data_IF_535724680939
#
_entry.id   IF_535724680939
#
_cell.length_a   1.000
_cell.length_b   1.000
_cell.length_c   1.000
_cell.angle_alpha   90.00
_cell.angle_beta   90.00
_cell.angle_gamma   90.00
#
_symmetry.space_group_name_H-M   'P 1'
#
loop_
_entity.id
_entity.type
_entity.pdbx_description
1 polymer ?
#
# COMPACT_ATOMS: atom_id res chain seq x y z
N UNK A 1 -16.94 -13.16 -5.71
CA UNK A 1 -18.20 -13.13 -7.12
C UNK A 1 -17.88 -12.03 -7.94
N UNK A 2 -17.67 -11.86 -9.00
CA UNK A 2 -18.24 -10.74 -10.30
C UNK A 2 -19.49 -10.15 -10.13
N UNK A 3 -19.72 -8.92 -9.81
CA UNK A 3 -20.72 -8.43 -9.89
C UNK A 3 -20.81 -7.66 -11.13
N UNK A 4 -19.91 -6.69 -11.49
CA UNK A 4 -19.95 -5.70 -12.48
C UNK A 4 -18.69 -5.20 -12.98
N UNK A 5 -18.90 -4.37 -14.27
CA UNK A 5 -17.47 -3.56 -14.35
C UNK A 5 -17.54 -2.13 -14.11
N UNK A 6 -17.03 -1.67 -13.07
CA UNK A 6 -17.21 0.18 -13.11
C UNK A 6 -16.11 0.59 -13.76
N UNK A 7 -16.28 1.61 -14.29
CA UNK A 7 -15.27 2.37 -15.51
C UNK A 7 -14.06 1.27 -16.11
N UNK A 8 -14.60 0.23 -16.84
CA UNK A 8 -13.70 -0.86 -17.17
C UNK A 8 -12.76 -1.75 -16.13
N UNK A 9 -13.40 -1.57 -14.84
CA UNK A 9 -12.20 -2.38 -13.76
C UNK A 9 -13.78 -3.43 -13.45
N UNK A 10 -13.08 -4.46 -12.97
CA UNK A 10 -14.03 -5.65 -12.56
C UNK A 10 -14.47 -5.60 -10.93
N UNK A 11 -15.14 -5.58 -11.03
CA UNK A 11 -15.96 -5.60 -9.20
C UNK A 11 -16.05 -7.09 -8.49
N UNK A 12 -15.34 -7.14 -7.89
CA UNK A 12 -15.52 -8.64 -6.99
C UNK A 12 -15.71 -8.10 -5.64
N UNK A 13 -17.13 -8.91 -5.09
CA UNK A 13 -17.69 -9.38 -3.68
C UNK A 13 -17.02 -10.24 -3.35
N UNK A 14 -16.63 -10.45 -1.79
CA UNK A 14 -16.25 -11.39 -0.98
C UNK A 14 -17.61 -12.16 -0.71
N UNK A 15 -17.92 -13.20 -0.48
CA UNK A 15 -18.86 -14.31 -0.04
C UNK A 15 -19.06 -14.05 1.39
N UNK A 16 -18.12 -13.52 2.45
CA UNK A 16 -17.96 -13.34 4.02
C UNK A 16 -18.78 -11.61 3.71
N UNK A 17 -18.54 -10.52 2.74
CA UNK A 17 -20.11 -9.52 2.69
C UNK A 17 -20.88 -9.85 2.23
N UNK A 18 -21.31 -10.64 1.31
CA UNK A 18 -22.67 -10.74 1.08
C UNK A 18 -23.37 -10.75 2.26
N UNK A 19 -22.79 -12.45 2.95
CA UNK A 19 -23.52 -12.96 4.19
C UNK A 19 -23.70 -11.73 5.19
N UNK A 20 -22.79 -10.94 5.14
CA UNK A 20 -22.88 -9.94 6.51
C UNK A 20 -24.11 -9.28 5.90
N UNK A 21 -23.89 -8.85 4.93
CA UNK A 21 -25.26 -7.81 3.92
C UNK A 21 -26.46 -8.80 4.47
N UNK A 22 -26.35 -9.99 3.69
CA UNK A 22 -27.83 -10.39 4.51
C UNK A 22 -28.41 -10.57 5.72
N UNK A 23 -27.34 -10.81 6.71
CA UNK A 23 -27.66 -11.10 8.41
C UNK A 23 -28.19 -9.59 8.51
N UNK A 24 -27.58 -8.48 8.48
CA UNK A 24 -27.61 -7.37 8.79
C UNK A 24 -29.33 -6.87 8.25
N UNK A 25 -29.61 -7.32 7.03
CA UNK A 25 -30.85 -7.29 6.41
C UNK A 25 -31.98 -8.00 7.32
N UNK A 26 -31.29 -9.40 7.63
CA UNK A 26 -32.33 -10.18 8.62
C UNK A 26 -32.50 -9.62 9.88
N UNK A 27 -31.47 -8.98 10.43
CA UNK A 27 -32.01 -7.85 11.73
C UNK A 27 -32.33 -6.82 11.89
N UNK A 28 -33.24 -6.00 10.61
CA UNK A 28 -33.97 -5.12 10.21
C UNK A 28 -32.91 -3.98 9.88
N UNK A 29 -32.02 -4.04 9.58
CA UNK A 29 -30.64 -3.17 9.68
C UNK A 29 -30.59 -2.17 8.03
N UNK A 30 -31.75 -2.89 7.11
CA UNK A 30 -31.05 -2.58 5.94
C UNK A 30 -31.31 -1.29 5.13
N UNK A 31 -31.87 -0.43 5.58
CA UNK A 31 -31.43 0.98 5.52
C UNK A 31 -30.08 1.84 5.79
N UNK A 32 -29.52 1.21 6.95
CA UNK A 32 -28.06 1.49 7.84
C UNK A 32 -27.13 0.91 7.06
N UNK A 33 -27.06 -0.56 6.24
CA UNK A 33 -26.18 -0.73 5.58
C UNK A 33 -26.00 -0.72 4.33
N UNK A 34 -27.12 -0.63 3.38
CA UNK A 34 -27.12 0.36 2.51
C UNK A 34 -26.12 1.92 2.43
N UNK A 35 -26.67 2.25 3.49
CA UNK A 35 -26.38 3.43 3.65
C UNK A 35 -24.52 3.93 3.50
N UNK A 36 -23.82 2.80 4.05
CA UNK A 36 -22.61 2.00 4.71
C UNK A 36 -22.22 1.40 3.64
N UNK A 37 -22.37 0.69 2.88
CA UNK A 37 -22.05 0.19 1.62
C UNK A 37 -22.13 1.56 1.07
N UNK A 38 -23.19 2.68 0.47
CA UNK A 38 -22.87 3.04 -0.12
C UNK A 38 -21.93 4.17 -0.31
N UNK A 39 -21.08 4.79 0.56
CA UNK A 39 -20.00 5.37 1.58
C UNK A 39 -18.89 4.64 1.05
N UNK A 40 -19.42 3.14 2.03
CA UNK A 40 -17.30 2.49 1.25
C UNK A 40 -17.43 2.25 -0.20
N UNK A 41 -18.67 2.13 -1.37
CA UNK A 41 -18.90 2.13 -2.50
C UNK A 41 -18.20 3.31 -3.21
N UNK A 42 -18.38 4.62 -2.65
CA UNK A 42 -18.05 5.74 -2.68
C UNK A 42 -16.91 5.39 -3.03
N UNK A 43 -16.30 5.82 -1.41
CA UNK A 43 -14.49 5.50 -1.29
C UNK A 43 -13.78 4.88 -2.13
N UNK A 44 -13.99 3.10 -2.19
CA UNK A 44 -13.36 2.63 -3.05
C UNK A 44 -12.97 3.40 -4.03
N UNK A 45 -14.27 3.98 -5.08
CA UNK A 45 -14.35 3.84 -6.47
C UNK A 45 -13.36 5.13 -6.64
N UNK A 46 -13.46 6.39 -5.47
CA UNK A 46 -12.36 7.34 -5.74
C UNK A 46 -10.47 6.66 -5.71
N UNK A 47 -10.26 5.79 -5.34
CA UNK A 47 -8.89 5.29 -5.47
C UNK A 47 -8.91 4.76 -6.89
N UNK A 48 -10.27 3.92 -7.34
CA UNK A 48 -10.09 3.44 -8.82
C UNK A 48 -9.62 5.08 -9.70
N UNK A 49 -11.09 6.13 -9.87
CA UNK A 49 -10.94 7.01 -10.56
C UNK A 49 -9.63 8.08 -10.48
N UNK A 50 -8.81 8.20 -9.19
CA UNK A 50 -7.50 8.41 -9.14
C UNK A 50 -6.64 7.98 -9.73
N UNK A 51 -6.21 6.83 -9.58
CA UNK A 51 -5.53 5.31 -10.01
C UNK A 51 -5.79 5.95 -11.49
N UNK A 52 -6.70 5.73 -12.13
CA UNK A 52 -7.22 5.89 -13.66
C UNK A 52 -6.65 7.56 -14.28
N UNK A 53 -7.15 8.48 -13.42
CA UNK A 53 -6.45 9.73 -13.75
C UNK A 53 -5.13 9.78 -13.78
N UNK A 54 -4.09 8.97 -12.87
CA UNK A 54 -2.42 8.96 -12.98
C UNK A 54 -2.32 7.54 -13.94
N UNK A 55 -2.87 7.36 -15.16
CA UNK A 55 -2.51 6.42 -16.30
C UNK A 55 -2.30 4.68 -15.72
N UNK A 56 -2.94 4.44 -14.59
CA UNK A 56 -2.58 3.07 -14.07
C UNK A 56 -3.71 2.18 -13.96
N UNK A 57 -3.35 1.07 -14.68
CA UNK A 57 -3.70 0.28 -14.88
C UNK A 57 -4.32 -0.85 -13.74
N UNK A 58 -5.81 -0.64 -13.72
CA UNK A 58 -6.36 -1.30 -12.57
C UNK A 58 -7.40 -2.57 -12.82
N UNK A 59 -6.88 -3.87 -12.46
CA UNK A 59 -7.41 -4.84 -13.33
C UNK A 59 -8.46 -5.01 -12.66
N UNK A 60 -8.85 -5.44 -11.47
CA UNK A 60 -9.73 -5.70 -10.44
C UNK A 60 -10.11 -4.53 -8.95
N UNK A 61 -11.02 -4.64 -8.73
CA UNK A 61 -11.85 -4.36 -7.21
C UNK A 61 -12.12 -5.47 -6.22
N UNK A 62 -11.82 -5.93 -5.53
CA UNK A 62 -12.00 -6.89 -4.42
C UNK A 62 -12.90 -6.25 -2.68
N UNK A 63 -14.11 -6.24 -3.05
CA UNK A 63 -15.13 -5.32 -1.57
C UNK A 63 -14.64 -6.40 -0.16
N UNK A 64 -14.01 -6.28 0.79
CA UNK A 64 -13.94 -7.22 1.69
C UNK A 64 -14.87 -6.77 2.74
N UNK A 65 -15.16 -7.13 3.96
CA UNK A 65 -16.15 -6.54 5.08
C UNK A 65 -15.65 -5.57 5.30
N UNK A 66 -14.07 -5.78 5.70
CA UNK A 66 -13.46 -4.75 6.35
C UNK A 66 -12.97 -3.50 5.50
N UNK A 67 -13.02 -3.79 4.73
CA UNK A 67 -11.86 -2.56 3.47
C UNK A 67 -12.19 -3.40 1.65
N UNK A 68 -11.38 -2.74 0.85
CA UNK A 68 -11.07 -2.91 -0.56
C UNK A 68 -9.60 -3.52 -0.72
N UNK A 69 -9.65 -4.36 -1.71
CA UNK A 69 -8.47 -4.61 -2.15
C UNK A 69 -8.66 -4.14 -3.82
N UNK A 70 -7.78 -3.38 -4.05
CA UNK A 70 -7.85 -2.86 -5.56
C UNK A 70 -6.24 -3.79 -5.88
N UNK A 71 -6.63 -4.74 -6.85
CA UNK A 71 -5.61 -5.13 -7.70
C UNK A 71 -4.99 -4.42 -8.70
N UNK A 72 -3.59 -3.60 -9.13
CA UNK A 72 -3.36 -3.14 -9.84
C UNK A 72 -2.77 -4.14 -10.81
N UNK A 73 -2.81 -4.15 -11.73
CA UNK A 73 -2.16 -5.41 -12.80
C UNK A 73 -0.32 -5.14 -12.64
N UNK A 74 0.15 -3.43 -12.85
CA UNK A 74 1.33 -3.46 -12.39
C UNK A 74 1.80 -2.57 -11.66
N UNK A 75 1.87 -3.69 -10.18
CA UNK A 75 2.40 -2.78 -9.36
C UNK A 75 3.91 -2.14 -9.56
N UNK A 76 4.14 -2.08 -11.39
CA UNK A 76 5.77 -1.64 -11.84
C UNK A 76 5.24 -0.28 -11.74
N UNK A 77 4.25 0.49 -11.45
CA UNK A 77 3.86 2.04 -11.88
C UNK A 77 3.64 2.99 -10.45
N UNK A 78 3.66 2.30 -8.73
CA UNK A 78 3.22 3.31 -8.05
C UNK A 78 4.45 3.93 -7.54
N UNK A 79 4.77 5.25 -8.01
CA UNK A 79 5.85 6.46 -7.43
C UNK A 79 5.21 6.66 -6.18
N UNK A 80 6.07 6.48 -5.17
CA UNK A 80 5.38 7.13 -4.06
C UNK A 80 4.52 8.41 -3.62
N UNK A 81 4.52 8.94 -4.73
CA UNK A 81 4.02 10.27 -5.01
C UNK A 81 2.34 9.80 -4.95
N UNK A 82 2.19 9.21 -6.26
CA UNK A 82 0.74 8.32 -6.63
C UNK A 82 0.26 7.39 -5.77
N UNK A 83 1.15 6.76 -4.63
CA UNK A 83 0.65 5.93 -4.00
C UNK A 83 -0.61 6.78 -2.73
N UNK A 84 0.29 7.71 -2.71
CA UNK A 84 0.17 9.27 -1.49
C UNK A 84 -1.12 9.75 -1.83
N UNK A 85 -1.08 9.83 -3.40
CA UNK A 85 -2.53 10.74 -4.54
C UNK A 85 -3.86 9.42 -4.27
N UNK A 86 -4.03 8.35 -4.66
CA UNK A 86 -4.66 7.34 -4.48
C UNK A 86 -4.73 6.96 -3.16
N UNK A 87 -4.46 6.73 -2.01
CA UNK A 87 -4.34 6.77 -0.95
C UNK A 87 -5.36 7.37 -0.14
N UNK A 88 -5.27 8.97 -0.68
CA UNK A 88 -6.12 10.02 -0.07
C UNK A 88 -6.96 10.34 -0.73
N UNK A 89 -7.60 9.90 -1.68
CA UNK A 89 -8.62 10.01 -2.46
C UNK A 89 -10.03 8.75 -1.86
N UNK A 90 -9.83 8.12 -1.24
CA UNK A 90 -10.67 7.36 -0.19
C UNK A 90 -10.91 8.24 0.75
N UNK A 91 -10.66 8.53 1.63
CA UNK A 91 -10.70 9.54 2.72
C UNK A 91 -10.66 11.19 2.46
N UNK A 92 -10.66 11.58 1.07
CA UNK A 92 -10.58 12.89 0.34
C UNK A 92 -12.53 12.97 0.13
N UNK A 93 -12.74 11.65 -0.69
CA UNK A 93 -14.40 11.23 -1.01
C UNK A 93 -15.38 11.68 0.00
N UNK A 94 -14.57 10.90 1.17
CA UNK A 94 -15.82 10.98 2.13
C UNK A 94 -15.28 12.36 2.86
N UNK A 95 -14.95 13.52 3.33
CA UNK A 95 -14.95 14.86 3.58
C UNK A 95 -16.16 15.29 2.32
N UNK A 96 -15.53 15.09 1.40
CA UNK A 96 -16.13 15.86 0.26
C UNK A 96 -17.76 15.36 0.48
N UNK A 97 -17.90 14.04 0.78
CA UNK A 97 -19.55 13.84 0.87
C UNK A 97 -20.01 14.61 2.02
N UNK A 98 -19.21 14.20 2.84
CA UNK A 98 -19.78 15.46 4.54
C UNK A 98 -20.10 16.79 3.76
N UNK A 99 -19.13 17.55 3.47
CA UNK A 99 -19.31 18.76 3.52
C UNK A 99 -20.42 19.32 2.26
N UNK A 100 -20.61 18.49 1.21
CA UNK A 100 -21.73 18.44 0.45
C UNK A 100 -23.20 17.87 0.78
N UNK A 101 -23.15 16.95 2.26
CA UNK A 101 -24.55 16.77 2.69
C UNK A 101 -24.91 18.18 4.03
N UNK A 102 -23.57 18.50 4.72
CA UNK A 102 -23.99 19.66 5.68
C UNK A 102 -24.29 20.82 4.86
N UNK A 103 -24.15 21.03 3.65
CA UNK A 103 -24.44 22.17 2.54
C UNK A 103 -26.06 21.56 2.15
N UNK A 104 -26.34 20.97 2.03
CA UNK A 104 -28.23 20.26 1.94
C UNK A 104 -28.79 20.77 3.03
N UNK A 105 -28.18 20.50 4.35
CA UNK A 105 -28.65 20.52 5.74
C UNK A 105 -29.09 22.25 5.54
N UNK A 106 -27.92 22.80 5.16
CA UNK A 106 -28.22 24.35 5.35
C UNK A 106 -28.98 24.95 4.77
N UNK A 107 -29.18 23.98 3.44
CA UNK A 107 -30.16 24.68 2.47
C UNK A 107 -31.91 24.42 3.04
N UNK A 108 -31.97 23.50 3.94
CA UNK A 108 -33.20 23.12 3.95
C UNK A 108 -33.61 21.82 3.71
N UNK A 109 -32.90 21.24 2.39
CA UNK A 109 -32.97 20.43 1.38
C UNK A 109 -33.56 19.06 2.07
N UNK A 110 -32.75 18.57 3.35
CA UNK A 110 -32.58 17.54 4.40
C UNK A 110 -32.55 17.99 5.74
N UNK A 111 -33.16 17.21 6.12
CA UNK A 111 -34.10 17.75 7.82
C UNK A 111 -32.53 17.37 8.65
N UNK A 112 -31.88 18.12 9.39
CA UNK A 112 -30.57 17.67 10.61
C UNK A 112 -31.30 16.63 11.35
N UNK A 113 -30.62 15.27 11.51
CA UNK A 113 -31.00 13.90 12.13
C UNK A 113 -29.36 13.75 12.92
N UNK A 114 -29.83 14.04 14.46
CA UNK A 114 -28.93 13.85 15.64
C UNK A 114 -28.12 12.42 15.38
N UNK A 115 -28.47 11.55 14.64
CA UNK A 115 -28.28 10.15 14.83
C UNK A 115 -28.53 9.89 13.27
N UNK A 116 -27.55 10.70 12.39
CA UNK A 116 -27.38 10.48 10.89
C UNK A 116 -26.45 9.23 10.46
N UNK A 117 -27.20 8.14 10.21
CA UNK A 117 -26.08 7.27 9.39
C UNK A 117 -24.99 7.42 8.12
N UNK A 118 -25.23 8.24 7.94
CA UNK A 118 -24.47 8.79 6.36
C UNK A 118 -23.32 9.71 6.75
N UNK A 119 -23.60 10.92 7.79
CA UNK A 119 -22.84 11.74 8.50
C UNK A 119 -21.37 10.84 9.24
N UNK A 120 -22.25 10.14 9.56
CA UNK A 120 -21.21 9.20 10.67
C UNK A 120 -20.39 7.98 10.28
N UNK A 121 -20.98 7.31 8.91
CA UNK A 121 -20.19 6.27 8.09
C UNK A 121 -19.10 7.09 7.28
N UNK A 122 -19.13 8.22 7.03
CA UNK A 122 -18.23 8.87 6.13
C UNK A 122 -17.01 9.46 7.22
N UNK A 123 -17.55 10.18 8.05
CA UNK A 123 -16.31 10.66 9.11
C UNK A 123 -15.71 9.41 9.50
N UNK A 124 -16.59 8.58 10.07
CA UNK A 124 -15.72 6.90 10.59
C UNK A 124 -14.88 6.57 9.68
N UNK A 125 -15.33 6.16 8.34
CA UNK A 125 -14.67 5.21 7.08
C UNK A 125 -13.51 6.44 7.00
N UNK A 126 -13.02 7.45 6.97
CA UNK A 126 -12.57 8.80 6.62
C UNK A 126 -11.32 8.85 7.79
N UNK A 127 -12.01 8.83 9.40
CA UNK A 127 -10.91 9.04 10.32
C UNK A 127 -9.89 7.57 10.12
N UNK A 128 -10.92 6.42 10.15
CA UNK A 128 -10.13 5.06 10.31
C UNK A 128 -8.99 5.01 9.12
N UNK A 129 -9.48 5.29 7.99
CA UNK A 129 -8.68 5.13 6.97
C UNK A 129 -7.26 5.84 6.67
N UNK A 130 -7.83 7.28 7.62
CA UNK A 130 -6.29 8.08 7.75
C UNK A 130 -5.45 7.30 8.65
N UNK A 131 -5.30 6.53 9.67
CA UNK A 131 -4.84 5.93 10.75
C UNK A 131 -3.49 5.29 9.92
N UNK A 132 -2.08 5.66 10.28
CA UNK A 132 -1.21 5.56 9.90
C UNK A 132 -0.67 4.13 10.09
N UNK A 133 -1.35 3.04 9.53
CA UNK A 133 -1.34 1.98 10.18
C UNK A 133 -1.55 0.99 8.88
N UNK A 134 -0.77 -0.31 8.52
CA UNK A 134 -1.58 -1.40 7.05
C UNK A 134 -2.71 -2.15 7.39
N UNK A 135 -4.03 -2.45 6.66
CA UNK A 135 -3.85 -2.36 5.38
C UNK A 135 -4.68 -0.93 5.13
N UNK A 136 -4.46 0.05 5.77
CA UNK A 136 -5.63 1.60 6.12
C UNK A 136 -4.61 2.48 4.93
N UNK A 137 -5.30 3.14 4.61
CA UNK A 137 -4.63 4.44 3.16
C UNK A 137 -3.68 4.98 4.29
N UNK A 138 -4.27 5.24 5.17
CA UNK A 138 -3.19 6.35 6.24
C UNK A 138 -1.47 5.45 6.50
N UNK A 139 -1.75 4.26 6.60
CA UNK A 139 -0.69 3.43 6.46
C UNK A 139 -0.09 3.02 5.08
N UNK A 140 -0.62 3.57 3.86
CA UNK A 140 -0.17 3.46 2.52
C UNK A 140 0.59 4.94 2.76
N UNK A 141 0.16 5.84 2.85
CA UNK A 141 0.59 7.44 2.92
C UNK A 141 1.78 6.87 3.33
N UNK A 142 1.55 6.47 4.98
CA UNK A 142 3.35 6.96 5.53
C UNK A 142 4.07 5.57 5.17
N UNK A 143 3.54 4.60 4.31
CA UNK A 143 4.85 3.19 3.57
C UNK A 143 5.63 4.42 2.59
N UNK A 144 4.70 4.99 1.55
CA UNK A 144 4.92 5.76 0.72
C UNK A 144 5.87 6.94 1.18
N UNK A 145 5.76 7.47 2.46
CA UNK A 145 6.29 8.40 2.84
C UNK A 145 7.98 7.84 2.88
N UNK A 146 7.67 7.44 4.05
CA UNK A 146 8.88 6.50 4.31
C UNK A 146 10.10 5.49 3.38
N UNK A 147 9.69 5.24 2.36
CA UNK A 147 9.87 4.22 1.08
C UNK A 147 10.54 5.28 0.80
N UNK A 148 10.40 6.39 0.57
CA UNK A 148 11.61 7.73 0.15
C UNK A 148 13.23 7.66 0.73
N UNK A 149 13.20 7.26 2.05
CA UNK A 149 14.23 7.58 2.99
C UNK A 149 14.96 6.18 3.64
N UNK A 150 13.96 5.15 3.43
CA UNK A 150 14.29 3.92 3.84
C UNK A 150 14.29 2.71 3.18
N UNK A 151 14.08 3.04 1.91
CA UNK A 151 13.44 1.71 0.92
C UNK A 151 11.65 0.77 1.03
N UNK A 152 11.31 0.93 0.29
CA UNK A 152 9.95 0.07 -0.21
C UNK A 152 9.60 -1.14 1.37
N UNK A 153 10.90 -1.75 1.52
CA UNK A 153 10.74 -2.94 2.06
C UNK A 153 10.43 -3.03 4.04
N UNK A 154 11.40 -1.84 3.99
CA UNK A 154 11.95 -1.55 5.33
C UNK A 154 10.67 -0.79 5.79
N UNK A 155 9.81 0.21 4.69
CA UNK A 155 8.89 1.44 5.63
C UNK A 155 7.24 0.23 5.24
N UNK A 156 7.12 -0.94 4.36
CA UNK A 156 6.32 -1.39 4.79
C UNK A 156 6.18 -1.94 5.87
N UNK A 157 7.51 -3.01 6.20
CA UNK A 157 7.70 -3.62 8.03
C UNK A 157 7.02 -2.23 8.79
N UNK A 158 7.63 -1.35 9.08
CA UNK A 158 7.40 -0.05 9.89
C UNK A 158 6.19 -0.30 9.56
N UNK A 159 4.82 0.21 8.70
CA UNK A 159 3.92 0.84 8.42
C UNK A 159 3.08 -0.80 8.67
N UNK A 160 2.82 -1.73 8.63
CA UNK A 160 2.81 -2.95 8.91
C UNK A 160 2.70 -3.52 10.92
N UNK A 161 3.99 -3.23 11.16
CA UNK A 161 3.97 -3.02 12.63
C UNK A 161 2.72 -2.11 13.18
N UNK A 162 2.41 -0.48 12.84
CA UNK A 162 1.33 0.26 13.22
C UNK A 162 0.12 -0.21 13.27
N UNK A 163 0.04 -1.23 12.20
CA UNK A 163 -1.21 -2.12 12.03
C UNK A 163 -1.07 -3.18 13.62
N UNK A 164 -0.35 -3.68 13.45
CA UNK A 164 -0.20 -4.45 14.66
C UNK A 164 -0.96 -3.77 16.10
N UNK A 165 0.06 -2.59 16.24
CA UNK A 165 0.01 -2.10 16.99
C UNK A 165 -1.48 -1.68 17.43
N UNK A 166 -1.99 -1.09 16.50
CA UNK A 166 -3.61 -0.69 16.46
C UNK A 166 -4.72 -2.36 16.63
N UNK A 167 -4.13 -3.55 15.91
CA UNK A 167 -4.97 -4.44 16.14
C UNK A 167 -4.96 -4.66 18.07
N UNK A 168 -4.12 -4.71 18.38
CA UNK A 168 -3.71 -5.25 20.06
C UNK A 168 -4.62 -3.75 21.05
N UNK A 169 -4.36 -3.06 20.24
CA UNK A 169 -4.83 -1.69 20.72
C UNK A 169 -6.72 -1.61 20.75
N UNK A 170 -7.35 -2.25 19.74
CA UNK A 170 -8.13 -2.69 19.39
C UNK A 170 -9.29 -4.02 20.08
N UNK A 171 -7.98 -5.10 20.14
CA UNK A 171 -8.45 -6.21 21.52
C UNK A 171 -8.20 -6.05 22.93
N UNK A 172 -7.60 -4.93 23.27
CA UNK A 172 -7.65 -4.43 24.31
C UNK A 172 -8.68 -3.56 24.79
N UNK A 173 -9.25 -2.40 23.82
CA UNK A 173 -10.66 -1.95 24.36
C UNK A 173 -11.74 -2.56 24.29
N UNK A 174 -11.46 -3.98 23.45
CA UNK A 174 -12.79 -4.93 23.85
C UNK A 174 -13.18 -5.91 24.75
N UNK A 175 -11.42 -5.83 25.48
CA UNK A 175 -11.39 -6.64 26.37
C UNK A 175 -11.87 -5.84 28.16
N UNK A 176 -11.44 -4.31 27.78
CA UNK A 176 -11.87 -3.88 28.85
C UNK A 176 -13.59 -2.85 28.69
N UNK A 177 -14.25 -2.95 27.31
CA UNK A 177 -15.63 -3.27 27.07
C UNK A 177 -16.24 -4.64 27.79
N UNK A 178 -15.51 -5.95 28.00
CA UNK A 178 -15.94 -6.60 28.68
C UNK A 178 -16.29 -6.44 29.74
N UNK A 179 -15.09 -6.43 30.39
CA UNK A 179 -14.99 -5.85 31.97
C UNK A 179 -15.33 -5.12 32.09
N UNK A 180 -16.37 -3.89 31.58
CA UNK A 180 -17.43 -2.79 31.62
C UNK A 180 -18.75 -3.48 31.83
N UNK A 181 -18.87 -4.57 31.70
CA UNK A 181 -20.22 -5.55 31.12
C UNK A 181 -20.75 -5.17 29.65
N UNK A 182 -20.05 -4.20 28.93
CA UNK A 182 -20.52 -4.38 27.16
C UNK A 182 -19.68 -5.06 26.48
N UNK A 183 -20.45 -5.94 26.17
CA UNK A 183 -20.44 -6.78 25.14
C UNK A 183 -20.62 -6.50 23.35
N UNK A 184 -19.32 -6.06 23.01
CA UNK A 184 -19.31 -5.44 21.46
C UNK A 184 -18.60 -6.05 20.43
N UNK A 185 -18.73 -7.10 19.88
CA UNK A 185 -18.07 -8.48 18.80
C UNK A 185 -17.08 -7.65 18.15
N UNK A 186 -17.46 -6.46 17.73
CA UNK A 186 -16.85 -6.04 16.87
C UNK A 186 -15.64 -5.11 16.40
N UNK A 187 -14.96 -4.82 17.58
CA UNK A 187 -13.41 -4.69 18.37
C UNK A 187 -12.84 -6.37 18.33
N UNK A 188 -13.31 -7.23 18.19
CA UNK A 188 -12.34 -8.46 18.11
C UNK A 188 -12.57 -8.71 16.85
N UNK A 189 -13.30 -8.54 16.03
CA UNK A 189 -13.35 -8.86 14.71
C UNK A 189 -12.55 -7.86 14.43
N UNK A 190 -12.52 -6.80 14.02
CA UNK A 190 -11.83 -5.39 13.27
C UNK A 190 -10.24 -5.88 14.17
N UNK A 191 -9.79 -6.26 14.86
CA UNK A 191 -8.66 -6.85 15.75
C UNK A 191 -8.25 -7.47 14.87
N UNK A 192 -8.86 -8.89 15.15
CA UNK A 192 -8.32 -9.94 14.10
C UNK A 192 -8.34 -9.65 12.74
N UNK A 193 -9.12 -8.89 12.05
CA UNK A 193 -8.52 -8.69 10.83
C UNK A 193 -7.84 -7.60 10.53
N UNK A 194 -7.12 -6.60 10.92
CA UNK A 194 -6.10 -5.77 10.89
C UNK A 194 -4.84 -6.63 11.56
N UNK A 195 -4.84 -7.36 12.37
CA UNK A 195 -3.67 -8.35 12.54
C UNK A 195 -3.34 -9.24 11.49
N UNK A 196 -4.62 -10.07 10.81
CA UNK A 196 -4.12 -10.54 9.47
C UNK A 196 -3.68 -9.99 8.52
N UNK A 197 -4.44 -9.11 8.22
CA UNK A 197 -3.92 -7.87 7.10
C UNK A 197 -2.65 -7.38 7.07
N UNK A 198 -2.22 -6.75 8.55
CA UNK A 198 -0.70 -6.46 8.23
C UNK A 198 0.22 -7.38 8.32
N UNK A 199 -0.25 -8.70 9.02
CA UNK A 199 0.89 -9.62 8.66
C UNK A 199 0.75 -10.38 7.26
N UNK A 200 -0.07 -10.31 6.37
CA UNK A 200 -0.20 -10.40 5.31
C UNK A 200 1.06 -9.30 4.36
N UNK A 201 0.63 -8.62 4.40
CA UNK A 201 1.49 -7.22 3.83
C UNK A 201 3.01 -7.17 4.31
N UNK A 202 3.37 -7.60 5.69
CA UNK A 202 4.44 -8.01 5.86
C UNK A 202 5.07 -9.34 5.08
N UNK A 203 4.19 -10.08 4.67
CA UNK A 203 4.53 -11.52 4.30
C UNK A 203 5.13 -11.05 2.50
N UNK A 204 4.22 -10.37 2.04
CA UNK A 204 4.18 -9.84 0.75
C UNK A 204 5.92 -8.95 0.75
N UNK A 205 5.28 -8.14 1.33
CA UNK A 205 7.04 -7.53 1.54
C UNK A 205 8.00 -8.44 1.20
N UNK A 206 8.59 -9.03 1.49
CA UNK A 206 9.57 -10.54 1.68
C UNK A 206 9.78 -10.69 0.39
N UNK A 207 8.40 -10.81 -0.75
CA UNK A 207 8.43 -11.50 -2.30
C UNK A 207 8.80 -10.01 -2.96
N UNK A 208 8.40 -8.55 -2.34
CA UNK A 208 8.62 -7.56 -3.09
C UNK A 208 10.23 -7.64 -3.77
N UNK A 209 11.13 -8.04 -2.59
CA UNK A 209 12.82 -7.91 -3.08
C UNK A 209 13.11 -8.86 -4.02
N UNK A 210 12.20 -9.97 -4.11
CA UNK A 210 12.84 -10.86 -5.19
C UNK A 210 11.98 -10.16 -6.51
N UNK A 211 11.12 -9.35 -6.68
CA UNK A 211 10.45 -8.97 -7.87
C UNK A 211 11.37 -7.99 -8.08
N UNK A 212 12.22 -7.20 -7.54
CA UNK A 212 12.91 -5.77 -7.76
C UNK A 212 13.79 -6.52 -8.73
N UNK A 213 14.63 -7.98 -9.00
CA UNK A 213 15.32 -8.36 -9.75
C UNK A 213 14.65 -9.20 -11.05
N UNK A 214 13.43 -9.36 -10.94
CA UNK A 214 12.63 -9.58 -12.00
C UNK A 214 12.15 -8.16 -13.23
N UNK A 215 12.41 -7.10 -12.57
CA UNK A 215 11.57 -6.04 -12.46
C UNK A 215 12.50 -5.35 -13.60
N UNK A 216 13.74 -5.71 -14.10
CA UNK A 216 14.63 -5.07 -14.85
C UNK A 216 15.08 -5.75 -16.10
N UNK A 217 14.62 -7.00 -16.12
CA UNK A 217 14.60 -8.22 -17.15
C UNK A 217 13.37 -7.67 -17.88
N UNK A 218 12.17 -7.37 -17.13
CA UNK A 218 10.97 -7.25 -18.16
C UNK A 218 10.86 -5.80 -18.92
N UNK A 219 11.79 -4.97 -18.13
CA UNK A 219 11.40 -3.19 -18.76
C UNK A 219 12.62 -3.79 -19.85
N UNK A 220 13.60 -3.88 -19.56
CA UNK A 220 14.46 -4.19 -20.89
C UNK A 220 13.83 -4.94 -22.05
N UNK A 221 12.84 -6.28 -21.70
CA UNK A 221 12.09 -6.72 -22.65
C UNK A 221 10.84 -6.07 -23.13
N UNK A 222 10.21 -5.10 -22.86
CA UNK A 222 9.44 -4.36 -22.94
C UNK A 222 9.69 -3.21 -23.40
N UNK A 223 10.46 -2.19 -23.03
CA UNK A 223 10.49 -0.62 -23.21
C UNK A 223 11.65 -0.54 -24.71
N UNK A 224 12.39 -1.81 -24.63
CA UNK A 224 13.82 -1.69 -25.28
C UNK A 224 15.13 -0.59 -24.62
N UNK A 225 14.57 -0.04 -23.78
CA UNK A 225 15.80 1.04 -23.50
C UNK A 225 15.04 1.33 -21.89
N UNK A 226 16.48 1.24 -21.20
CA UNK A 226 15.99 1.65 -19.36
C UNK A 226 17.32 3.10 -19.16
N UNK A 227 16.85 3.84 -18.50
CA UNK A 227 17.60 5.22 -17.76
C UNK A 227 19.19 4.37 -17.05
N UNK A 228 20.02 4.80 -17.77
CA UNK A 228 21.02 4.29 -17.10
C UNK A 228 21.47 5.30 -15.73
N UNK A 229 22.01 5.13 -14.62
CA UNK A 229 22.95 5.56 -13.71
C UNK A 229 24.38 4.76 -13.71
N UNK A 230 25.25 6.26 -13.93
CA UNK A 230 27.08 5.77 -13.91
C UNK A 230 26.54 6.24 -12.09
N UNK A 231 27.30 5.08 -11.37
CA UNK A 231 28.16 5.22 -10.07
C UNK A 231 29.37 4.96 -9.88
N UNK A 232 30.16 6.19 -9.75
CA UNK A 232 31.45 5.88 -9.24
C UNK A 232 31.74 5.45 -7.74
N UNK A 233 32.78 4.30 -7.76
CA UNK A 233 32.58 3.98 -6.79
C UNK A 233 34.47 3.37 -6.62
N UNK A 234 34.92 3.63 -5.32
CA UNK A 234 36.61 3.33 -4.87
C UNK A 234 36.91 1.33 -5.14
N UNK A 235 37.47 1.12 -5.27
CA UNK A 235 38.08 -0.09 -5.55
C UNK A 235 38.04 -1.10 -4.26
N UNK A 236 38.44 -0.02 -3.32
CA UNK A 236 38.42 -0.76 -1.88
C UNK A 236 36.85 -1.11 -1.15
N UNK A 237 35.95 -0.49 -1.65
CA UNK A 237 34.57 -0.02 -1.47
C UNK A 237 33.87 -1.49 -0.91
N UNK A 238 33.03 -1.79 0.11
CA UNK A 238 32.47 -3.14 -0.08
C UNK A 238 31.27 -3.14 -0.59
N UNK A 239 31.02 -4.12 -1.01
CA UNK A 239 29.95 -4.94 -1.98
C UNK A 239 28.46 -4.32 -1.61
N UNK A 240 27.97 -5.02 -0.40
CA UNK A 240 26.95 -3.93 0.79
C UNK A 240 26.95 -2.61 0.30
N UNK A 241 27.94 -2.14 0.54
CA UNK A 241 27.37 -0.78 0.57
C UNK A 241 27.11 0.56 -1.01
N UNK A 242 27.62 -0.46 -2.12
CA UNK A 242 27.26 -0.35 -3.52
C UNK A 242 26.17 -0.47 -3.56
N UNK A 243 25.37 -1.84 -2.98
CA UNK A 243 23.90 -2.25 -3.67
C UNK A 243 23.22 -0.99 -2.82
N UNK A 244 23.48 -0.80 -1.44
CA UNK A 244 22.35 0.18 -0.83
C UNK A 244 22.19 1.49 -1.37
N UNK A 245 23.44 1.60 -2.64
CA UNK A 245 23.55 3.26 -3.95
C UNK A 245 22.04 2.63 -4.60
N UNK A 246 21.88 1.69 -4.72
CA UNK A 246 21.03 1.55 -5.99
C UNK A 246 19.89 2.05 -5.65
N UNK A 247 19.35 2.48 -6.95
CA UNK A 247 17.41 3.28 -6.59
C UNK A 247 16.98 2.17 -8.14
N UNK A 248 15.45 2.41 -7.00
CA UNK A 248 14.71 1.53 -8.19
C UNK A 248 14.60 1.95 -9.48
N UNK A 249 13.84 1.28 -10.19
CA UNK A 249 13.66 2.24 -11.60
C UNK A 249 14.98 2.30 -12.65
N UNK A 250 16.26 2.36 -11.93
CA UNK A 250 17.52 3.05 -12.82
C UNK A 250 18.51 1.20 -13.15
N UNK A 251 18.99 1.45 -14.55
CA UNK A 251 20.15 0.87 -14.26
C UNK A 251 21.67 1.25 -13.59
N UNK A 252 22.13 0.18 -13.29
CA UNK A 252 23.43 0.99 -12.59
C UNK A 252 24.84 0.50 -13.14
N UNK A 253 25.37 1.61 -13.69
CA UNK A 253 26.78 1.14 -14.21
C UNK A 253 27.69 1.43 -13.49
N UNK A 254 28.63 0.50 -12.67
CA UNK A 254 29.45 0.83 -11.44
C UNK A 254 30.80 1.20 -12.35
N UNK A 255 31.64 2.20 -12.43
CA UNK A 255 32.69 2.48 -12.57
C UNK A 255 33.65 2.28 -11.54
N UNK A 256 34.61 1.55 -11.43
CA UNK A 256 35.61 1.73 -10.25
C UNK A 256 37.01 2.22 -10.75
N UNK A 257 37.22 3.09 -9.47
CA UNK A 257 38.34 4.08 -9.75
C UNK A 257 39.14 3.96 -8.50
N UNK A 258 40.28 3.91 -8.78
CA UNK A 258 41.77 4.72 -7.77
C UNK A 258 41.35 5.36 -6.26
N UNK A 259 42.04 5.85 -5.77
CA UNK A 259 42.41 7.06 -4.93
C UNK A 259 42.31 8.27 -5.47
N UNK A 260 43.32 8.09 -6.95
CA UNK A 260 43.56 9.55 -7.94
C UNK A 260 42.62 9.32 -8.90
N UNK A 261 41.39 8.52 -8.90
CA UNK A 261 40.32 8.54 -9.74
C UNK A 261 40.69 8.47 -11.33
N UNK A 262 41.54 7.63 -11.14
CA UNK A 262 42.42 6.49 -12.31
C UNK A 262 41.15 5.48 -12.21
N UNK A 263 40.21 4.94 -13.72
CA UNK A 263 39.64 4.15 -14.25
C UNK A 263 40.48 2.46 -14.01
N UNK A 264 39.62 1.57 -12.79
CA UNK A 264 40.35 0.62 -12.85
C UNK A 264 39.50 -0.09 -13.62
N UNK A 265 38.26 -0.11 -14.13
CA UNK A 265 37.02 -0.96 -14.51
C UNK A 265 35.76 -0.84 -14.69
N UNK A 266 34.97 -1.00 -14.94
CA UNK A 266 33.21 -1.42 -15.32
C UNK A 266 33.15 -2.11 -15.25
N UNK A 267 31.76 -2.41 -14.14
CA UNK A 267 31.04 -3.35 -13.58
C UNK A 267 29.71 -3.08 -13.75
N UNK A 268 28.52 -3.97 -13.97
CA UNK A 268 27.46 -3.82 -14.18
C UNK A 268 26.46 -4.49 -12.31
N UNK A 269 25.60 -4.41 -12.48
CA UNK A 269 24.49 -4.63 -11.24
C UNK A 269 24.42 -6.24 -11.08
N UNK A 270 24.76 -6.83 -12.10
CA UNK A 270 24.59 -8.35 -12.03
C UNK A 270 25.84 -8.55 -11.46
N UNK A 271 27.42 -8.27 -11.52
CA UNK A 271 28.22 -8.63 -11.16
C UNK A 271 28.24 -8.45 -10.09
N UNK A 272 27.78 -7.04 -9.65
CA UNK A 272 27.98 -7.04 -7.81
C UNK A 272 26.87 -7.91 -7.20
N UNK A 273 25.59 -8.36 -7.84
CA UNK A 273 25.21 -9.18 -7.25
C UNK A 273 25.45 -10.50 -6.97
N UNK A 274 26.19 -11.13 -8.14
CA UNK A 274 26.91 -12.41 -8.58
C UNK A 274 28.32 -12.33 -7.45
N UNK A 275 28.89 -11.19 -7.39
CA UNK A 275 29.90 -11.36 -6.68
C UNK A 275 29.14 -11.50 -4.93
N UNK A 276 28.51 -11.04 -4.61
CA UNK A 276 27.81 -11.09 -3.12
C UNK A 276 27.73 -12.61 -2.99
N UNK A 277 26.89 -13.22 -4.02
CA UNK A 277 26.48 -14.57 -4.03
C UNK A 277 27.34 -15.48 -3.64
N UNK A 278 28.88 -15.24 -4.37
CA UNK A 278 29.99 -16.31 -4.69
C UNK A 278 31.02 -15.87 -3.65
N UNK A 279 30.94 -14.82 -3.45
CA UNK A 279 32.47 -14.29 -1.87
C UNK A 279 31.23 -13.54 -1.41
N UNK A 280 30.87 -13.20 -0.86
CA UNK A 280 29.89 -12.51 0.36
C UNK A 280 29.70 -11.32 0.32
N UNK A 281 29.29 -10.64 1.07
CA UNK A 281 28.72 -9.10 0.84
C UNK A 281 29.48 -7.96 1.31
N UNK A 282 30.32 -8.55 2.13
CA UNK A 282 31.74 -7.52 2.94
C UNK A 282 32.73 -7.82 1.48
N UNK A 283 33.14 -7.73 0.40
CA UNK A 283 34.19 -8.14 -0.04
C UNK A 283 34.19 -6.99 -0.87
N UNK A 284 35.60 -6.59 -1.13
CA UNK A 284 36.16 -5.67 -1.65
C UNK A 284 35.71 -5.42 -3.11
N UNK A 285 35.10 -4.20 -4.00
CA UNK A 285 34.75 -4.41 -5.39
C UNK A 285 35.73 -4.49 -6.52
N UNK A 286 37.41 -4.02 -5.82
CA UNK A 286 38.25 -3.81 -6.62
C UNK A 286 38.49 -5.31 -6.85
N UNK A 287 38.42 -6.32 -6.33
CA UNK A 287 38.55 -7.91 -6.16
C UNK A 287 37.80 -8.82 -7.50
N UNK A 288 36.77 -7.94 -7.67
CA UNK A 288 36.32 -8.75 -8.71
C UNK A 288 36.56 -8.66 -10.36
N UNK A 289 37.15 -7.07 -9.81
CA UNK A 289 38.25 -6.87 -11.45
C UNK A 289 39.56 -7.40 -11.39
N UNK A 290 40.10 -7.72 -10.32
CA UNK A 290 41.11 -8.47 -10.56
C UNK A 290 41.49 -10.02 -11.14
N UNK A 291 39.97 -10.61 -11.32
CA UNK A 291 39.72 -12.11 -11.97
C UNK A 291 39.49 -12.09 -13.13
N UNK A 292 39.74 -10.59 -14.01
CA UNK A 292 39.48 -10.63 -15.31
C UNK A 292 40.97 -10.53 -16.32
#
# INVERSE_FOLDING_TARGET
>A
MKIGSLFGVDVNISITLVVLIVIAIFLGRGTEIATIFFVFMAHETAHVLVAKALKMNVAEIELLPFGGAVRIESVFELNPINEICIALAGPGINIVLLLGYSALQNLGIVSPNNNDTFARANLMLALFNLLPALPLDGGRVLRAILARDIGMKKATTVAAYGGLILSLFMAMTGLYAIYMKVFNPNFFLLSGFLAYSALKEKRTASYIAVRDITFKRDIISKEGALVTRELVVLYDMPLKDIIKKFVPHRYHFIKVVDHSLRIWGYLDETEIVNGIMDYGANIQVGRLLRGR
#
